data_IF_763764195825
#
_entry.id   IF_763764195825
#
_cell.length_a   1.000
_cell.length_b   1.000
_cell.length_c   1.000
_cell.angle_alpha   90.00
_cell.angle_beta   90.00
_cell.angle_gamma   90.00
#
_symmetry.space_group_name_H-M   'P 1'
#
loop_
_entity.id
_entity.type
_entity.pdbx_description
1 polymer ?
#
# COMPACT_ATOMS: atom_id res chain seq x y z
N UNK A 1 -10.43 -2.33 -10.57
CA UNK A 1 -10.09 -2.99 -11.37
C UNK A 1 -9.10 -4.50 -10.76
N UNK A 2 -8.99 -4.96 -11.42
CA UNK A 2 -7.72 -6.47 -11.22
C UNK A 2 -6.18 -6.03 -11.50
N UNK A 3 -5.80 -5.17 -10.46
CA UNK A 3 -4.10 -4.48 -10.61
C UNK A 3 -2.86 -6.22 -10.66
N UNK A 4 -3.58 -7.16 -10.22
CA UNK A 4 -2.93 -8.41 -9.97
C UNK A 4 -1.51 -7.94 -8.57
N UNK A 5 -1.43 -7.11 -7.54
CA UNK A 5 -1.35 -6.58 -6.64
C UNK A 5 -1.47 -7.76 -5.33
N UNK A 6 -2.69 -8.44 -5.02
CA UNK A 6 -2.22 -9.40 -4.25
C UNK A 6 -1.17 -10.36 -4.00
N UNK A 7 -1.18 -10.46 -2.32
CA UNK A 7 0.26 -10.70 -1.94
C UNK A 7 1.37 -9.84 -2.23
N UNK A 8 1.58 -9.09 -2.95
CA UNK A 8 3.26 -8.29 -3.43
C UNK A 8 3.24 -7.77 -2.14
N UNK A 9 4.52 -7.05 -1.98
CA UNK A 9 5.31 -6.64 -1.03
C UNK A 9 5.23 -5.13 -1.07
N UNK A 10 4.93 -4.39 -0.76
CA UNK A 10 4.69 -2.64 -0.68
C UNK A 10 5.51 -2.02 0.07
N UNK A 11 6.49 -1.63 -0.47
CA UNK A 11 7.42 0.20 0.85
C UNK A 11 7.01 1.21 0.38
N UNK A 12 6.06 1.70 1.63
CA UNK A 12 5.68 2.91 1.62
C UNK A 12 6.44 3.72 2.79
N UNK A 13 7.21 4.50 2.21
CA UNK A 13 8.35 5.94 3.29
C UNK A 13 7.16 7.06 3.16
N UNK A 14 7.47 7.57 5.08
CA UNK A 14 6.44 8.21 5.31
C UNK A 14 5.08 8.56 5.09
N UNK A 15 4.69 7.39 5.50
CA UNK A 15 2.81 6.73 5.62
C UNK A 15 2.44 6.82 7.25
N UNK A 16 3.17 7.62 7.63
CA UNK A 16 2.82 8.47 9.20
C UNK A 16 1.43 9.30 8.79
N UNK A 17 1.11 9.99 7.80
CA UNK A 17 0.18 10.91 7.41
C UNK A 17 -0.05 11.60 5.66
N UNK A 18 -0.89 11.71 5.97
CA UNK A 18 -1.68 12.48 4.29
C UNK A 18 -1.11 11.78 3.42
N UNK A 19 -0.29 12.10 2.11
CA UNK A 19 -0.19 11.31 0.98
C UNK A 19 0.03 9.71 1.24
N UNK A 20 1.61 9.72 2.17
CA UNK A 20 2.07 8.34 2.38
C UNK A 20 1.11 7.27 2.60
N UNK A 21 0.10 8.01 3.57
CA UNK A 21 -0.68 7.35 4.43
C UNK A 21 -2.08 6.96 3.59
N UNK A 22 -1.83 7.57 2.53
CA UNK A 22 -3.25 6.87 1.70
C UNK A 22 -3.06 6.13 0.65
N UNK A 23 -1.81 6.40 0.12
CA UNK A 23 -0.84 5.28 -0.35
C UNK A 23 -1.00 4.13 0.19
N UNK A 24 -0.95 3.62 1.17
CA UNK A 24 -0.06 2.99 2.27
C UNK A 24 -1.74 2.17 2.10
N UNK A 25 -2.96 2.92 2.59
CA UNK A 25 -4.37 1.93 2.44
C UNK A 25 -4.68 1.80 0.80
N UNK A 26 -4.45 2.67 0.15
CA UNK A 26 -4.46 1.88 -1.53
C UNK A 26 -4.11 0.85 -1.61
N UNK A 27 -2.84 0.55 -1.22
CA UNK A 27 -1.81 -0.89 -1.40
C UNK A 27 -2.47 -2.13 -0.58
N UNK A 28 -3.02 -1.78 0.88
CA UNK A 28 -3.43 -2.72 2.01
C UNK A 28 -5.14 -3.39 1.20
N UNK A 29 -5.69 -1.98 0.48
CA UNK A 29 -6.78 -2.64 -0.09
C UNK A 29 -6.74 -3.77 -1.32
N UNK A 30 -5.71 -3.31 -2.02
CA UNK A 30 -5.32 -4.26 -3.49
C UNK A 30 -4.62 -5.77 -2.46
N UNK A 31 -4.29 -5.50 -1.63
CA UNK A 31 -3.87 -7.28 -0.93
C UNK A 31 -2.55 -7.47 -0.96
N UNK A 32 -1.50 -6.06 -0.46
CA UNK A 32 -0.34 -5.88 -0.70
C UNK A 32 0.14 -5.98 0.75
N UNK A 33 1.24 -6.88 1.16
CA UNK A 33 1.61 -6.96 2.07
C UNK A 33 2.69 -5.35 2.48
N UNK A 34 2.93 -4.85 3.78
CA UNK A 34 3.21 -2.98 3.52
C UNK A 34 4.01 -3.44 4.19
N UNK A 35 5.48 -2.39 4.09
CA UNK A 35 6.52 -2.07 4.71
C UNK A 35 6.34 -0.66 5.19
N UNK A 36 6.13 0.12 6.45
CA UNK A 36 6.05 1.22 6.37
C UNK A 36 6.96 2.25 7.17
#
# INVERSE_FOLDING_TARGET
MDLGLQDKVAVVTGASKGIGFEIAKAFLQEGCRLAI
#
